data_IF_026728774251
#
_entry.id   IF_026728774251
#
_cell.length_a   1.000
_cell.length_b   1.000
_cell.length_c   1.000
_cell.angle_alpha   90.00
_cell.angle_beta   90.00
_cell.angle_gamma   90.00
#
_symmetry.space_group_name_H-M   'P 1'
#
loop_
_entity.id
_entity.type
_entity.pdbx_description
1 polymer ?
#
# COMPACT_ATOMS: atom_id res chain seq x y z
N UNK A 1 55.73 23.30 -15.82
CA UNK A 1 55.41 22.13 -14.67
C UNK A 1 53.79 22.73 -14.62
N UNK A 2 52.91 21.53 -14.77
CA UNK A 2 51.15 21.68 -14.56
C UNK A 2 51.01 21.15 -13.28
N UNK A 3 49.94 22.21 -13.09
CA UNK A 3 49.40 21.54 -11.68
C UNK A 3 47.99 21.83 -12.14
N UNK A 4 47.40 19.95 -11.59
CA UNK A 4 46.21 19.60 -12.17
C UNK A 4 44.93 19.97 -11.38
N UNK A 5 44.29 20.91 -11.69
CA UNK A 5 42.76 20.78 -11.42
C UNK A 5 41.74 19.92 -11.09
N UNK A 6 42.09 18.77 -10.23
CA UNK A 6 41.18 17.55 -9.36
C UNK A 6 40.19 18.20 -9.13
N UNK A 7 38.96 18.35 -9.14
CA UNK A 7 38.04 18.37 -8.24
C UNK A 7 36.54 18.14 -8.45
N UNK A 8 36.52 16.84 -8.09
CA UNK A 8 35.93 15.70 -7.74
C UNK A 8 34.67 15.88 -8.52
N UNK A 9 33.58 15.10 -9.31
CA UNK A 9 32.63 15.26 -9.53
C UNK A 9 31.54 14.68 -8.51
N UNK A 10 30.53 15.24 -7.65
CA UNK A 10 29.61 15.14 -7.05
C UNK A 10 28.74 13.97 -7.85
N UNK A 11 28.34 12.99 -7.45
CA UNK A 11 27.22 11.95 -8.18
C UNK A 11 26.21 12.45 -7.75
N UNK A 12 25.03 12.23 -8.57
CA UNK A 12 23.45 12.09 -8.23
C UNK A 12 22.99 10.71 -7.80
N UNK A 13 22.56 10.74 -6.44
CA UNK A 13 22.33 9.64 -6.22
C UNK A 13 21.34 8.91 -6.83
N UNK A 14 20.78 7.66 -6.86
CA UNK A 14 20.47 6.49 -8.18
C UNK A 14 18.94 6.95 -7.85
N UNK A 15 18.23 7.28 -8.23
CA UNK A 15 17.10 7.32 -7.90
C UNK A 15 16.26 6.34 -8.30
N UNK A 16 15.72 5.15 -7.37
CA UNK A 16 15.32 3.44 -7.25
C UNK A 16 13.89 4.06 -8.69
N UNK A 17 14.11 3.30 -9.97
CA UNK A 17 13.20 3.61 -10.48
C UNK A 17 11.81 3.47 -10.21
N UNK A 18 10.34 3.78 -10.79
CA UNK A 18 8.94 3.95 -10.56
C UNK A 18 8.68 2.19 -10.23
N UNK A 19 9.30 1.32 -11.40
CA UNK A 19 9.00 0.08 -11.42
C UNK A 19 9.71 -0.27 -9.96
N UNK A 20 10.39 -0.54 -9.77
CA UNK A 20 10.69 -1.03 -8.64
C UNK A 20 9.98 -0.85 -7.35
N UNK A 21 9.55 0.48 -6.68
CA UNK A 21 8.82 0.88 -6.07
C UNK A 21 7.05 0.54 -6.18
N UNK A 22 7.28 0.21 -7.37
CA UNK A 22 5.17 -0.45 -7.86
C UNK A 22 5.11 -1.65 -7.28
N UNK A 23 6.46 -2.76 -7.92
CA UNK A 23 6.70 -4.13 -7.21
C UNK A 23 7.11 -3.84 -5.72
N UNK A 24 7.81 -3.62 -5.17
CA UNK A 24 7.53 -3.49 -3.62
C UNK A 24 6.24 -3.22 -3.21
N UNK A 25 5.29 -2.42 -3.70
CA UNK A 25 4.52 -2.22 -2.92
C UNK A 25 3.09 -3.21 -2.82
N UNK A 26 3.09 -3.30 -4.37
CA UNK A 26 2.02 -4.65 -4.51
C UNK A 26 2.45 -6.27 -4.01
N UNK A 27 3.89 -6.49 -3.37
CA UNK A 27 4.75 -7.28 -2.69
C UNK A 27 3.69 -7.06 -0.97
N UNK A 28 4.00 -5.67 -0.62
CA UNK A 28 3.30 -5.62 0.73
C UNK A 28 1.85 -5.68 0.59
N UNK A 29 1.20 -5.27 -0.20
CA UNK A 29 -0.33 -5.98 -0.56
C UNK A 29 -0.06 -6.84 -0.55
N UNK A 30 0.24 -7.51 -1.76
CA UNK A 30 -0.63 -9.43 -1.67
C UNK A 30 -0.22 -9.94 -0.01
N UNK A 31 1.01 -9.51 0.50
CA UNK A 31 0.97 -10.23 1.65
C UNK A 31 0.03 -9.52 2.70
N UNK A 32 -0.75 -8.38 3.26
CA UNK A 32 -1.58 -8.23 3.73
C UNK A 32 -2.92 -9.01 3.43
N UNK A 33 -3.18 -8.63 2.21
CA UNK A 33 -4.59 -9.63 2.32
C UNK A 33 -4.14 -11.16 2.13
N UNK A 34 -3.01 -11.54 2.25
CA UNK A 34 -2.94 -13.30 2.26
C UNK A 34 -2.82 -13.48 3.96
N UNK A 35 -2.68 -12.63 4.56
CA UNK A 35 -2.99 -12.20 6.69
C UNK A 35 -4.30 -12.31 6.75
N UNK A 36 -5.44 -11.17 5.81
CA UNK A 36 -6.69 -11.20 5.71
C UNK A 36 -7.64 -12.32 5.59
N UNK A 37 -7.14 -13.08 4.07
CA UNK A 37 -7.66 -14.45 4.22
C UNK A 37 -7.94 -15.52 5.06
N UNK A 38 -6.22 -15.56 5.95
CA UNK A 38 -6.21 -16.22 6.88
C UNK A 38 -7.65 -15.74 7.84
N UNK A 39 -7.36 -14.46 8.79
CA UNK A 39 -8.24 -14.22 9.39
C UNK A 39 -10.08 -14.29 8.79
N UNK A 40 -10.43 -14.00 7.32
CA UNK A 40 -11.35 -14.68 7.22
C UNK A 40 -11.75 -16.07 7.43
N UNK A 41 -10.91 -16.81 6.69
CA UNK A 41 -10.52 -18.34 7.15
C UNK A 41 -11.27 -18.71 8.83
N UNK A 42 -10.18 -18.26 9.47
CA UNK A 42 -10.48 -18.08 11.04
C UNK A 42 -12.18 -17.79 11.35
N UNK A 43 -12.61 -16.94 10.98
CA UNK A 43 -14.01 -16.30 10.75
C UNK A 43 -15.46 -17.46 10.63
N UNK A 44 -14.70 -18.33 9.72
CA UNK A 44 -15.24 -19.32 8.86
C UNK A 44 -15.54 -20.72 10.12
N UNK A 45 -14.27 -20.66 11.03
CA UNK A 45 -13.95 -22.01 11.40
C UNK A 45 -14.78 -21.52 13.05
N UNK A 46 -14.62 -20.28 13.62
CA UNK A 46 -15.52 -19.54 14.95
C UNK A 46 -16.81 -19.88 14.32
N UNK A 47 -17.45 -19.30 13.28
CA UNK A 47 -18.74 -19.89 13.00
C UNK A 47 -19.51 -21.30 13.48
N UNK A 48 -18.33 -22.36 12.41
CA UNK A 48 -18.72 -23.46 12.46
C UNK A 48 -18.75 -24.44 13.58
N UNK A 49 -18.29 -24.08 14.41
CA UNK A 49 -17.27 -24.10 15.89
C UNK A 49 -18.70 -23.34 17.11
N UNK A 50 -19.64 -22.89 16.70
CA UNK A 50 -20.74 -22.38 17.51
C UNK A 50 -19.81 -21.42 18.50
N UNK A 51 -19.06 -20.49 18.39
CA UNK A 51 -18.42 -19.97 19.26
C UNK A 51 -19.39 -19.04 19.43
N UNK A 52 -19.56 -17.83 20.39
CA UNK A 52 -20.11 -17.04 20.79
C UNK A 52 -19.91 -15.39 20.02
N UNK A 53 -21.48 -15.04 19.28
CA UNK A 53 -21.32 -13.96 18.33
C UNK A 53 -20.49 -13.15 18.76
N UNK A 54 -19.72 -12.71 20.19
CA UNK A 54 -19.31 -11.58 20.59
C UNK A 54 -18.06 -11.82 20.26
N UNK A 55 -17.48 -13.14 20.58
CA UNK A 55 -15.71 -13.29 20.15
C UNK A 55 -15.35 -13.05 18.90
N UNK A 56 -16.76 -13.32 17.83
CA UNK A 56 -16.91 -13.47 16.34
C UNK A 56 -16.79 -12.27 15.71
N UNK A 57 -17.58 -10.97 16.29
CA UNK A 57 -17.75 -9.75 16.10
C UNK A 57 -16.65 -9.21 16.30
N UNK A 58 -15.71 -9.53 17.55
CA UNK A 58 -14.27 -9.05 17.35
C UNK A 58 -13.42 -9.19 16.60
N UNK A 59 -13.36 -10.41 16.12
CA UNK A 59 -12.50 -10.85 15.43
C UNK A 59 -12.97 -10.25 14.19
N UNK A 60 -13.83 -10.39 13.53
CA UNK A 60 -14.49 -9.93 12.50
C UNK A 60 -14.08 -7.63 12.44
N UNK A 61 -14.50 -7.47 13.69
CA UNK A 61 -13.78 -6.14 13.73
C UNK A 61 -12.18 -5.86 13.19
N UNK A 62 -11.51 -6.79 13.47
CA UNK A 62 -9.97 -6.76 13.53
C UNK A 62 -9.43 -6.74 11.92
N UNK A 63 -10.87 -8.06 11.36
CA UNK A 63 -10.34 -8.29 10.11
C UNK A 63 -10.65 -6.75 9.18
N UNK A 64 -11.99 -6.56 9.39
CA UNK A 64 -12.33 -4.67 8.84
C UNK A 64 -11.22 -3.96 8.79
N UNK A 65 -10.86 -3.72 10.52
CA UNK A 65 -9.37 -2.65 10.45
C UNK A 65 -8.40 -2.90 9.52
N UNK A 66 -7.82 -4.95 9.07
CA UNK A 66 -7.19 -5.04 8.44
C UNK A 66 -7.30 -4.78 7.34
N UNK A 67 -8.46 -4.81 6.13
CA UNK A 67 -8.97 -4.73 5.32
C UNK A 67 -8.48 -2.97 4.44
N UNK A 68 -9.26 -2.18 5.94
CA UNK A 68 -9.73 -0.73 5.89
C UNK A 68 -7.76 -0.31 5.41
N UNK A 69 -6.77 -0.63 6.07
CA UNK A 69 -5.49 -0.35 6.25
C UNK A 69 -4.92 -0.80 4.98
N UNK A 70 -5.42 -1.70 4.69
CA UNK A 70 -4.68 -2.61 3.11
C UNK A 70 -4.97 -1.65 2.22
N UNK A 71 -6.39 -1.54 1.84
CA UNK A 71 -7.44 -0.18 0.90
C UNK A 71 -6.62 1.17 1.03
N UNK A 72 -6.27 1.72 2.29
CA UNK A 72 -5.46 3.03 2.11
C UNK A 72 -4.26 2.75 1.46
N UNK A 73 -3.54 2.17 1.67
CA UNK A 73 -2.23 1.65 1.12
C UNK A 73 -2.33 1.38 -0.25
N UNK A 74 -3.42 0.75 -0.61
CA UNK A 74 -3.27 0.69 -1.98
C UNK A 74 -4.00 2.15 -3.18
N UNK A 75 -4.54 2.60 -2.27
CA UNK A 75 -4.89 3.95 -2.72
C UNK A 75 -3.96 5.28 -2.69
N UNK A 76 -2.69 5.10 -1.54
CA UNK A 76 -1.55 6.24 -1.58
C UNK A 76 -0.94 5.80 -2.59
N UNK A 77 -0.59 4.40 -3.03
CA UNK A 77 0.19 4.07 -3.89
C UNK A 77 -0.26 4.91 -5.30
N UNK A 78 -1.75 4.45 -5.91
CA UNK A 78 -2.47 4.94 -6.55
C UNK A 78 -1.61 6.45 -6.87
N UNK A 79 -1.95 7.43 -5.76
CA UNK A 79 -1.46 9.05 -5.69
C UNK A 79 -0.07 8.88 -6.11
N UNK A 80 0.42 8.30 -5.50
CA UNK A 80 2.12 8.27 -5.44
C UNK A 80 2.09 8.69 -6.94
N UNK A 81 1.77 7.08 -7.56
CA UNK A 81 1.79 6.99 -9.13
C UNK A 81 1.63 8.36 -10.36
N UNK A 82 0.01 8.25 -9.96
CA UNK A 82 -0.13 9.82 -10.62
C UNK A 82 1.09 11.31 -10.34
N UNK A 83 1.30 11.30 -9.10
CA UNK A 83 2.74 12.06 -8.93
C UNK A 83 3.59 12.05 -9.99
N UNK A 84 3.91 10.55 -9.58
CA UNK A 84 5.22 10.29 -10.31
C UNK A 84 5.11 10.44 -12.04
N UNK A 85 4.44 10.01 -12.21
CA UNK A 85 4.01 10.10 -14.11
C UNK A 85 3.58 11.65 -14.71
N UNK A 86 3.75 12.30 -13.54
CA UNK A 86 3.83 13.68 -14.12
C UNK A 86 2.37 14.18 -14.45
N UNK A 87 1.28 13.44 -14.04
CA UNK A 87 -0.15 13.70 -14.21
C UNK A 87 -0.30 15.00 -13.52
N UNK A 88 -1.56 15.79 -14.21
CA UNK A 88 -1.54 17.32 -13.86
C UNK A 88 -2.50 16.76 -12.15
N UNK A 89 -2.80 17.73 -11.88
CA UNK A 89 -3.75 17.92 -10.70
C UNK A 89 -5.34 16.98 -10.71
N UNK A 90 -5.90 16.75 -12.34
CA UNK A 90 -6.67 15.75 -12.54
C UNK A 90 -6.25 14.32 -12.37
N UNK A 91 -5.05 14.13 -11.82
CA UNK A 91 -4.82 12.48 -11.87
C UNK A 91 -4.71 12.25 -10.34
N UNK A 92 -4.53 13.31 -9.16
CA UNK A 92 -4.94 13.29 -7.91
C UNK A 92 -6.09 13.75 -7.77
N UNK A 93 -7.03 14.27 -8.28
CA UNK A 93 -8.27 14.36 -8.43
C UNK A 93 -9.28 13.41 -8.63
N UNK A 94 -8.71 12.51 -9.32
CA UNK A 94 -9.23 11.19 -9.86
C UNK A 94 -8.50 10.03 -8.62
N UNK A 95 -7.86 10.00 -7.69
CA UNK A 95 -7.35 9.26 -6.90
C UNK A 95 -7.75 9.51 -5.05
N UNK A 96 -8.30 10.65 -5.19
CA UNK A 96 -9.03 11.58 -4.33
C UNK A 96 -10.34 10.98 -4.07
N UNK A 97 -11.13 11.06 -5.50
CA UNK A 97 -12.67 10.40 -5.88
C UNK A 97 -13.28 8.75 -5.43
N UNK A 98 -11.98 8.64 -5.74
CA UNK A 98 -12.04 7.16 -4.87
C UNK A 98 -12.19 6.68 -3.70
N UNK A 99 -10.78 7.30 -3.11
CA UNK A 99 -10.78 7.54 -2.14
C UNK A 99 -12.56 8.09 -1.07
N UNK A 100 -12.89 8.92 -1.74
CA UNK A 100 -14.66 9.32 -0.92
C UNK A 100 -15.41 8.03 -1.55
N UNK A 101 -15.27 7.28 -2.32
CA UNK A 101 -16.28 6.49 -2.80
C UNK A 101 -16.28 5.60 -1.60
N UNK A 102 -15.57 5.17 -1.04
CA UNK A 102 -14.69 4.49 0.02
C UNK A 102 -14.82 4.24 1.41
N UNK A 103 -15.11 5.95 2.05
CA UNK A 103 -14.75 6.86 3.12
C UNK A 103 -15.93 6.23 3.78
#
# INVERSE_FOLDING_TARGET
MPANKTATQASPTPVPSAAVQRSEHQRDIVNRLRRIEGQVRALAEMVDAGRPCEDIAQQMSAARKAMDKAFYRMMACSMLEAVTQGDSIEGVERSTRILEKYA
#
